data_IF_180595780439
#
_entry.id   IF_180595780439
#
_cell.length_a   1.000
_cell.length_b   1.000
_cell.length_c   1.000
_cell.angle_alpha   90.00
_cell.angle_beta   90.00
_cell.angle_gamma   90.00
#
_symmetry.space_group_name_H-M   'P 1'
#
loop_
_entity.id
_entity.type
_entity.pdbx_description
1 polymer ?
#
# COMPACT_ATOMS: atom_id res chain seq x y z
N UNK A 1 16.48 38.74 14.29
CA UNK A 1 17.62 38.57 13.65
C UNK A 1 17.54 36.74 13.21
N UNK A 2 16.53 36.18 12.93
CA UNK A 2 16.37 34.94 12.99
C UNK A 2 15.39 34.69 11.15
N UNK A 3 14.74 35.77 10.47
CA UNK A 3 14.33 35.87 8.98
C UNK A 3 15.50 36.12 8.35
N UNK A 4 16.72 36.52 8.41
CA UNK A 4 17.64 37.04 7.55
C UNK A 4 18.83 36.16 7.74
N UNK A 5 18.66 35.07 7.71
CA UNK A 5 19.66 33.84 7.58
C UNK A 5 19.06 32.59 6.45
N UNK A 6 20.09 32.38 5.65
CA UNK A 6 19.46 31.70 4.24
C UNK A 6 19.26 30.41 4.95
N UNK A 7 17.77 30.03 4.37
CA UNK A 7 17.79 28.39 4.35
C UNK A 7 18.45 27.69 3.63
N UNK A 8 19.08 27.13 4.61
CA UNK A 8 19.95 26.37 4.57
C UNK A 8 19.12 24.62 4.29
N UNK A 9 19.04 23.92 3.18
CA UNK A 9 18.55 22.81 2.68
C UNK A 9 18.89 21.41 3.51
N UNK A 10 20.17 21.66 4.47
CA UNK A 10 20.35 20.15 5.38
C UNK A 10 19.24 19.47 5.62
N UNK A 11 19.95 18.34 5.12
CA UNK A 11 18.69 17.38 6.02
C UNK A 11 18.18 17.48 7.45
N UNK A 12 19.39 17.69 8.01
CA UNK A 12 19.04 17.95 9.19
C UNK A 12 18.27 19.02 9.44
N UNK A 13 17.55 19.86 8.80
CA UNK A 13 17.06 21.53 9.05
C UNK A 13 15.86 20.67 8.89
N UNK A 14 15.51 20.39 7.34
CA UNK A 14 13.97 19.65 7.25
C UNK A 14 13.91 19.34 8.35
N UNK A 15 13.97 17.95 8.59
CA UNK A 15 13.42 17.32 9.69
C UNK A 15 13.27 18.07 10.93
N UNK A 16 14.12 19.19 11.72
CA UNK A 16 13.95 20.05 12.57
C UNK A 16 12.69 20.85 12.46
N UNK A 17 12.65 21.05 10.96
CA UNK A 17 11.21 21.80 10.66
C UNK A 17 10.07 21.19 10.67
N UNK A 18 10.21 19.76 10.17
CA UNK A 18 9.19 18.65 10.10
C UNK A 18 8.72 18.67 11.50
N UNK A 19 9.70 18.65 12.63
CA UNK A 19 9.33 18.38 13.99
C UNK A 19 8.34 19.15 14.77
N UNK A 20 9.23 20.65 14.48
CA UNK A 20 8.24 22.18 14.54
C UNK A 20 7.19 22.60 14.03
N UNK A 21 6.68 21.79 13.14
CA UNK A 21 5.18 21.83 12.41
C UNK A 21 4.15 20.80 13.49
N UNK A 22 4.69 19.49 13.36
CA UNK A 22 4.42 18.58 14.04
C UNK A 22 3.78 19.09 15.58
N UNK A 23 4.43 19.95 16.50
CA UNK A 23 4.79 20.09 17.53
C UNK A 23 3.65 21.37 18.05
N UNK A 24 3.40 21.64 16.46
CA UNK A 24 2.39 22.85 16.41
C UNK A 24 1.10 22.60 16.04
N UNK A 25 0.88 20.92 15.84
CA UNK A 25 -0.46 20.54 15.11
C UNK A 25 -0.87 19.52 17.09
N UNK A 26 0.49 19.65 17.51
CA UNK A 26 0.08 19.37 19.56
C UNK A 26 -0.50 20.29 19.98
N UNK A 27 -0.63 21.73 19.46
CA UNK A 27 -1.17 22.89 20.59
C UNK A 27 -2.19 22.71 21.36
N UNK A 28 -2.57 22.73 21.76
CA UNK A 28 -3.42 22.99 23.02
C UNK A 28 -4.97 24.05 22.42
N UNK A 29 -4.15 25.17 21.65
CA UNK A 29 -4.99 25.87 21.17
C UNK A 29 -5.95 26.01 19.65
N UNK A 30 -5.51 24.44 19.31
CA UNK A 30 -5.92 23.97 18.39
C UNK A 30 -7.54 24.07 18.08
N UNK A 31 -8.25 24.40 16.97
CA UNK A 31 -9.81 24.48 16.59
C UNK A 31 -10.39 23.16 17.23
N UNK A 32 -9.74 22.07 16.83
CA UNK A 32 -10.00 21.12 17.21
C UNK A 32 -10.05 20.35 18.86
N UNK A 33 -9.06 20.86 19.30
CA UNK A 33 -8.78 20.77 20.82
C UNK A 33 -9.58 21.42 21.80
N UNK A 34 -10.59 22.76 21.20
CA UNK A 34 -11.57 23.49 21.88
C UNK A 34 -12.94 22.74 21.06
N UNK A 35 -13.24 21.67 20.44
CA UNK A 35 -14.14 21.64 19.51
C UNK A 35 -14.39 20.21 20.30
N UNK A 36 -13.47 19.04 20.24
CA UNK A 36 -13.32 18.22 20.66
C UNK A 36 -12.03 17.30 21.37
N UNK A 37 -11.77 17.91 22.27
CA UNK A 37 -10.73 16.97 23.46
C UNK A 37 -10.51 15.90 23.43
N UNK A 38 -11.28 14.84 23.26
CA UNK A 38 -11.26 13.75 23.78
C UNK A 38 -10.67 13.25 22.03
N UNK A 39 -11.21 13.35 21.13
CA UNK A 39 -10.62 13.60 19.66
C UNK A 39 -9.47 13.90 19.69
N UNK A 40 -9.05 15.03 19.91
CA UNK A 40 -8.01 15.61 19.90
C UNK A 40 -6.66 14.84 20.77
N UNK A 41 -6.86 14.60 21.76
CA UNK A 41 -6.34 13.57 22.53
C UNK A 41 -5.83 12.12 22.39
N UNK A 42 -6.74 11.72 21.43
CA UNK A 42 -6.51 10.31 20.65
C UNK A 42 -5.66 11.02 19.09
N UNK A 43 -5.74 11.38 18.53
CA UNK A 43 -4.96 12.27 17.38
C UNK A 43 -3.26 12.47 18.13
N UNK A 44 -3.23 13.15 19.24
CA UNK A 44 -2.04 13.81 20.05
C UNK A 44 -1.68 11.96 20.04
N UNK A 45 -2.19 11.52 20.91
CA UNK A 45 -1.74 10.26 21.43
C UNK A 45 -1.22 9.04 19.96
N UNK A 46 -1.66 9.24 18.60
CA UNK A 46 -1.21 8.48 17.37
C UNK A 46 0.07 9.08 16.56
N UNK A 47 0.08 10.52 17.27
CA UNK A 47 1.43 11.12 16.42
C UNK A 47 2.40 11.03 17.53
N UNK A 48 2.19 10.84 18.52
CA UNK A 48 3.35 10.08 20.05
C UNK A 48 3.82 8.61 19.30
N UNK A 49 2.83 7.82 19.48
CA UNK A 49 2.89 6.41 18.99
C UNK A 49 4.05 6.12 17.43
N UNK A 50 3.66 7.09 16.57
CA UNK A 50 4.17 7.56 15.48
C UNK A 50 5.44 7.84 15.54
N UNK A 51 6.06 8.62 16.36
CA UNK A 51 7.50 9.31 16.82
C UNK A 51 8.60 8.37 17.72
N UNK A 52 7.35 7.54 18.46
CA UNK A 52 8.22 6.56 19.64
C UNK A 52 8.51 5.26 18.78
N UNK A 53 7.94 5.10 17.75
CA UNK A 53 7.98 3.48 17.48
C UNK A 53 8.53 3.59 15.71
N UNK A 54 9.16 2.29 15.44
CA UNK A 54 9.34 2.02 14.03
C UNK A 54 8.02 1.12 13.18
N UNK A 55 7.82 1.53 12.70
CA UNK A 55 6.74 1.04 11.42
C UNK A 55 6.97 0.30 10.55
N UNK A 56 6.97 -1.10 10.37
CA UNK A 56 7.50 -2.23 9.27
C UNK A 56 6.23 -2.59 8.43
N UNK A 57 5.01 -2.39 9.03
CA UNK A 57 3.26 -2.21 8.33
C UNK A 57 3.88 -2.56 6.86
N UNK A 58 4.10 -3.40 6.08
CA UNK A 58 3.97 -2.90 4.32
C UNK A 58 3.34 -2.13 3.91
N UNK A 59 1.94 -1.81 4.35
CA UNK A 59 1.00 -1.53 4.01
C UNK A 59 0.97 0.37 4.27
N UNK A 60 1.93 0.27 5.00
CA UNK A 60 1.47 1.76 5.19
C UNK A 60 2.73 2.43 5.09
N UNK A 61 2.34 3.98 4.96
CA UNK A 61 3.64 4.84 4.54
C UNK A 61 2.88 5.93 5.73
N UNK A 62 3.95 7.33 5.47
CA UNK A 62 3.84 8.86 5.80
C UNK A 62 3.20 9.74 4.80
N UNK A 63 1.95 10.51 4.23
CA UNK A 63 1.75 11.01 3.71
C UNK A 63 2.66 12.60 3.86
N UNK A 64 2.65 13.44 2.44
CA UNK A 64 3.30 14.68 2.99
C UNK A 64 2.03 15.57 3.59
N UNK A 65 2.74 16.64 3.94
CA UNK A 65 1.90 17.45 5.01
C UNK A 65 0.87 18.24 3.83
N UNK A 66 1.43 18.35 2.66
CA UNK A 66 0.88 19.15 1.77
C UNK A 66 -0.47 18.17 1.48
N UNK A 67 -0.31 16.68 0.95
CA UNK A 67 -1.55 16.00 1.27
C UNK A 67 -2.30 15.84 2.19
N UNK A 68 -1.96 16.30 3.43
CA UNK A 68 -2.95 16.09 4.78
C UNK A 68 -3.80 17.34 4.29
N UNK A 69 -3.25 18.53 4.02
CA UNK A 69 -3.39 19.67 3.98
C UNK A 69 -4.98 19.81 3.06
N UNK A 70 -4.50 18.77 1.72
CA UNK A 70 -5.65 19.16 0.86
C UNK A 70 -6.66 18.34 1.07
N UNK A 71 -6.60 17.37 1.65
CA UNK A 71 -7.31 16.62 2.78
C UNK A 71 -8.10 16.76 3.67
N UNK A 72 -7.86 17.81 4.34
CA UNK A 72 -8.26 18.55 5.39
C UNK A 72 -9.16 19.92 4.56
N UNK A 73 -9.30 20.23 3.13
CA UNK A 73 -9.82 21.29 3.01
C UNK A 73 -11.50 21.58 2.73
N UNK A 74 -11.70 22.87 2.61
CA UNK A 74 -13.30 22.84 2.22
C UNK A 74 -13.99 21.96 1.23
N UNK A 75 -13.17 21.69 0.44
CA UNK A 75 -13.26 20.40 -0.59
C UNK A 75 -14.33 19.65 -0.32
N UNK A 76 -14.69 18.96 0.93
CA UNK A 76 -15.15 18.36 1.63
C UNK A 76 -16.45 18.67 1.86
N UNK A 77 -16.76 20.03 1.66
CA UNK A 77 -18.50 20.92 1.44
C UNK A 77 -18.64 20.59 0.25
N UNK A 78 -18.24 20.21 -0.73
CA UNK A 78 -18.97 20.20 -2.15
C UNK A 78 -19.40 18.48 -2.28
N UNK A 79 -20.42 18.86 -2.75
CA UNK A 79 -21.91 17.63 -3.81
C UNK A 79 -21.27 17.78 -4.79
N UNK A 80 -20.35 16.85 -5.76
CA UNK A 80 -20.56 16.63 -7.35
C UNK A 80 -20.81 15.08 -7.69
N UNK A 81 -21.34 14.93 -7.72
CA UNK A 81 -21.73 13.69 -8.55
C UNK A 81 -21.70 13.66 -9.99
N UNK A 82 -21.38 12.85 -10.90
CA UNK A 82 -20.96 12.69 -11.96
C UNK A 82 -19.79 12.81 -12.24
N UNK A 83 -19.39 13.85 -12.97
CA UNK A 83 -17.60 13.68 -13.53
C UNK A 83 -17.78 15.09 -14.11
N UNK A 84 -16.34 15.72 -14.43
CA UNK A 84 -16.20 16.85 -15.04
C UNK A 84 -16.80 17.28 -16.06
N UNK A 85 -17.16 18.36 -16.00
CA UNK A 85 -18.01 19.29 -17.29
C UNK A 85 -19.46 18.11 -17.14
N UNK A 86 -19.68 17.02 -17.13
CA UNK A 86 -21.09 16.53 -16.57
C UNK A 86 -21.64 16.41 -15.07
N UNK A 87 -21.84 17.13 -14.44
CA UNK A 87 -22.40 17.47 -12.86
C UNK A 87 -23.51 17.44 -13.08
N UNK A 88 -24.47 16.35 -11.62
CA UNK A 88 -25.87 16.63 -11.68
C UNK A 88 -25.70 17.99 -11.02
N UNK A 89 -24.96 18.86 -10.32
CA UNK A 89 -25.13 19.84 -9.15
C UNK A 89 -24.04 21.54 -9.82
N UNK A 90 -24.51 22.37 -9.68
CA UNK A 90 -24.08 23.51 -10.24
C UNK A 90 -22.86 23.65 -9.12
N UNK A 91 -22.44 24.69 -9.94
CA UNK A 91 -20.99 25.27 -8.71
C UNK A 91 -19.69 24.25 -8.66
N UNK A 92 -19.75 23.81 -9.76
CA UNK A 92 -18.37 22.41 -9.32
C UNK A 92 -17.38 22.78 -10.29
N UNK A 93 -17.22 24.31 -10.93
CA UNK A 93 -15.68 24.31 -11.70
C UNK A 93 -14.67 24.07 -11.11
N UNK A 94 -14.62 24.68 -9.74
CA UNK A 94 -13.56 24.41 -8.97
C UNK A 94 -12.58 22.97 -8.63
N UNK A 95 -13.70 22.19 -8.35
CA UNK A 95 -13.31 21.12 -8.03
C UNK A 95 -13.04 19.86 -9.51
N UNK A 96 -13.74 20.40 -10.78
CA UNK A 96 -13.55 19.92 -11.83
C UNK A 96 -11.91 19.95 -12.25
N UNK A 97 -11.96 21.38 -12.10
CA UNK A 97 -10.33 21.78 -12.30
C UNK A 97 -9.30 20.81 -11.31
N UNK A 98 -10.09 20.15 -10.03
CA UNK A 98 -8.99 19.70 -9.20
C UNK A 98 -9.13 18.19 -9.67
N UNK A 99 -10.38 17.51 -10.33
CA UNK A 99 -10.40 16.30 -11.02
C UNK A 99 -9.75 15.85 -11.84
N UNK A 100 -10.18 16.59 -12.85
CA UNK A 100 -9.27 16.84 -13.98
C UNK A 100 -7.71 16.59 -14.11
N UNK A 101 -6.99 17.73 -12.60
CA UNK A 101 -5.70 17.52 -12.50
C UNK A 101 -5.01 16.04 -11.91
N UNK A 102 -6.04 15.70 -11.20
CA UNK A 102 -5.83 14.00 -10.61
C UNK A 102 -5.99 13.15 -12.21
N UNK A 103 -6.77 13.36 -12.54
CA UNK A 103 -6.89 12.31 -13.78
C UNK A 103 -5.82 11.93 -14.84
N UNK A 104 -5.13 13.76 -15.15
CA UNK A 104 -4.29 13.99 -16.15
C UNK A 104 -3.17 13.37 -15.25
N UNK A 105 -2.84 13.75 -14.18
CA UNK A 105 -1.36 13.21 -13.44
C UNK A 105 -1.08 11.91 -13.16
N UNK A 106 -2.28 11.33 -12.98
CA UNK A 106 -2.18 9.62 -12.74
C UNK A 106 -2.03 9.40 -14.24
N UNK A 107 -2.86 9.52 -15.20
CA UNK A 107 -2.32 9.28 -16.21
C UNK A 107 -1.15 9.19 -16.88
N UNK A 108 -0.45 10.39 -16.49
CA UNK A 108 0.72 10.90 -16.78
C UNK A 108 2.09 9.82 -15.89
N UNK A 109 1.79 10.06 -14.88
CA UNK A 109 2.72 9.17 -13.56
C UNK A 109 2.95 7.36 -14.15
N UNK A 110 1.24 6.74 -14.50
CA UNK A 110 1.35 5.44 -15.03
C UNK A 110 1.36 5.27 -16.57
N UNK A 111 1.36 6.28 -17.68
CA UNK A 111 1.54 5.62 -18.75
C UNK A 111 0.02 5.38 -18.96
N UNK A 112 -0.46 5.22 -18.60
CA UNK A 112 -2.33 5.45 -18.81
C UNK A 112 -3.14 5.73 -19.74
N UNK A 113 -3.77 5.34 -20.87
CA UNK A 113 -4.80 5.40 -21.51
C UNK A 113 -5.61 6.41 -20.75
N UNK A 114 -6.31 5.78 -20.00
CA UNK A 114 -7.86 6.63 -19.10
C UNK A 114 -7.63 6.04 -17.49
N UNK A 115 -8.18 7.14 -16.81
CA UNK A 115 -8.21 6.73 -15.37
C UNK A 115 -9.35 7.69 -14.56
N UNK A 116 -9.95 6.85 -13.74
CA UNK A 116 -11.26 7.41 -12.72
C UNK A 116 -10.52 7.15 -11.37
N UNK A 117 -10.69 8.75 -10.93
CA UNK A 117 -9.94 9.04 -9.57
C UNK A 117 -10.81 8.91 -8.43
N UNK A 118 -12.22 8.29 -8.68
CA UNK A 118 -13.14 8.62 -7.41
C UNK A 118 -13.27 7.49 -6.79
N UNK A 119 -13.00 6.04 -6.81
CA UNK A 119 -13.36 5.44 -5.69
C UNK A 119 -12.34 5.36 -4.77
N UNK A 120 -13.30 5.10 -3.77
CA UNK A 120 -13.04 5.59 -1.86
C UNK A 120 -11.98 4.83 -1.23
N UNK A 121 -11.89 3.69 -2.04
CA UNK A 121 -11.01 2.46 -1.64
C UNK A 121 -10.12 1.98 -2.76
N UNK A 122 -9.20 0.60 -2.34
CA UNK A 122 -8.78 -0.13 -3.04
C UNK A 122 -10.00 -1.02 -3.90
N UNK A 123 -10.78 -1.51 -2.67
CA UNK A 123 -11.35 -2.70 -2.65
C UNK A 123 -13.22 -2.07 -3.64
N UNK A 124 -13.52 -0.87 -3.61
CA UNK A 124 -13.99 -0.20 -4.33
C UNK A 124 -13.72 0.14 -5.66
N UNK A 125 -12.55 0.23 -6.21
CA UNK A 125 -11.88 0.13 -7.37
C UNK A 125 -12.07 -1.06 -8.28
N UNK A 126 -11.79 -2.44 -7.18
CA UNK A 126 -12.03 -3.75 -7.87
C UNK A 126 -13.11 -4.04 -7.88
N UNK A 127 -13.99 -3.47 -7.02
CA UNK A 127 -15.68 -3.89 -7.00
C UNK A 127 -15.97 -2.94 -8.72
N UNK A 128 -15.99 -1.80 -8.78
CA UNK A 128 -16.36 -1.12 -9.62
C UNK A 128 -15.59 -1.98 -10.93
N UNK A 129 -14.57 -2.26 -11.32
CA UNK A 129 -14.20 -3.22 -12.48
C UNK A 129 -14.62 -3.90 -12.76
N UNK A 130 -15.19 -4.73 -11.78
CA UNK A 130 -16.25 -6.10 -11.40
C UNK A 130 -17.50 -5.97 -11.88
N UNK A 131 -18.68 -5.37 -11.45
CA UNK A 131 -19.44 -4.69 -11.65
C UNK A 131 -19.30 -4.08 -13.42
N UNK A 132 -18.36 -3.15 -14.00
CA UNK A 132 -18.52 -3.07 -15.23
C UNK A 132 -18.39 -3.79 -15.89
N UNK A 133 -17.41 -5.01 -16.25
CA UNK A 133 -16.88 -5.85 -17.06
C UNK A 133 -17.55 -7.77 -16.84
N UNK A 134 -17.90 -7.97 -15.52
CA UNK A 134 -18.69 -8.82 -15.35
C UNK A 134 -20.67 -9.50 -14.77
N UNK A 135 -20.66 -10.10 -14.97
CA UNK A 135 -22.02 -10.67 -14.56
C UNK A 135 -21.84 -11.40 -12.93
N UNK A 136 -22.50 -11.67 -12.05
CA UNK A 136 -23.17 -12.65 -11.09
C UNK A 136 -22.48 -13.78 -12.11
N UNK A 137 -21.81 -14.61 -10.84
CA UNK A 137 -21.53 -15.95 -11.43
C UNK A 137 -20.36 -16.44 -12.46
N UNK A 138 -19.71 -14.93 -12.72
CA UNK A 138 -18.91 -15.08 -13.81
C UNK A 138 -17.25 -15.79 -13.24
N UNK A 139 -16.70 -16.41 -13.80
CA UNK A 139 -15.54 -16.80 -13.42
C UNK A 139 -14.07 -16.25 -13.49
N UNK A 140 -13.84 -15.88 -11.99
CA UNK A 140 -12.75 -15.04 -11.88
C UNK A 140 -11.65 -16.12 -11.56
N UNK A 141 -10.35 -16.31 -12.09
CA UNK A 141 -9.09 -16.63 -11.96
C UNK A 141 -8.11 -15.52 -11.02
N UNK A 142 -7.47 -15.91 -10.21
CA UNK A 142 -7.15 -14.76 -9.16
C UNK A 142 -6.37 -15.38 -7.82
N UNK A 143 -5.63 -15.06 -7.10
CA UNK A 143 -4.35 -15.34 -6.46
C UNK A 143 -4.89 -15.82 -4.70
N UNK A 144 -4.79 -16.92 -4.42
CA UNK A 144 -5.30 -17.51 -3.15
C UNK A 144 -5.61 -16.43 -2.20
N UNK A 145 -6.10 -16.21 -1.11
CA UNK A 145 -6.08 -15.28 -0.11
C UNK A 145 -4.69 -15.43 0.70
N UNK A 146 -4.60 -17.14 1.33
CA UNK A 146 -3.42 -17.57 2.13
C UNK A 146 -2.23 -18.13 1.40
N UNK A 147 -2.08 -17.68 -0.27
CA UNK A 147 -1.00 -17.57 -0.77
C UNK A 147 -0.32 -15.78 -0.93
N UNK A 148 -1.04 -14.95 -0.76
CA UNK A 148 -0.69 -13.26 -0.33
C UNK A 148 -1.49 -12.60 -1.04
N UNK A 149 -2.76 -13.32 -2.15
CA UNK A 149 -4.11 -12.34 -1.95
C UNK A 149 -4.32 -11.36 -1.53
N UNK A 150 -5.20 -10.75 -2.06
CA UNK A 150 -6.22 -10.06 -1.42
C UNK A 150 -7.94 -10.24 -0.67
N UNK A 151 -8.14 -9.60 -0.15
CA UNK A 151 -9.80 -9.86 0.36
C UNK A 151 -10.68 -10.04 -1.02
N UNK A 152 -10.70 -8.80 -1.86
CA UNK A 152 -11.18 -8.26 -2.76
C UNK A 152 -11.17 -9.20 -4.27
N UNK A 153 -9.80 -10.44 -4.14
CA UNK A 153 -9.27 -11.13 -4.87
C UNK A 153 -10.50 -12.45 -5.08
N UNK A 154 -11.46 -12.75 -4.06
CA UNK A 154 -12.26 -13.88 -4.16
C UNK A 154 -12.79 -14.67 -2.74
N UNK A 155 -11.99 -13.75 -1.87
CA UNK A 155 -12.32 -14.31 -0.54
C UNK A 155 -13.85 -14.31 0.10
N UNK A 156 -14.41 -15.69 0.06
CA UNK A 156 -15.41 -15.83 0.85
C UNK A 156 -16.45 -14.81 1.14
N UNK A 157 -15.73 -14.31 2.32
CA UNK A 157 -16.75 -13.44 3.22
C UNK A 157 -16.34 -11.85 2.41
N UNK A 158 -16.07 -11.71 1.30
CA UNK A 158 -15.88 -10.42 0.55
C UNK A 158 -16.95 -10.46 -0.58
N UNK A 159 -17.36 -8.71 -1.00
CA UNK A 159 -18.33 -9.33 -2.08
C UNK A 159 -17.90 -10.08 -3.42
N UNK A 160 -16.66 -10.23 -3.54
CA UNK A 160 -16.14 -10.95 -4.45
C UNK A 160 -16.11 -12.32 -4.94
N UNK A 161 -16.10 -12.87 -3.64
CA UNK A 161 -16.07 -14.24 -3.10
C UNK A 161 -18.09 -15.09 -2.89
N UNK A 162 -18.80 -13.56 -2.86
CA UNK A 162 -19.98 -13.78 -2.79
C UNK A 162 -20.88 -13.76 -4.43
N UNK A 163 -20.41 -13.11 -4.82
CA UNK A 163 -20.68 -12.57 -6.34
C UNK A 163 -20.09 -13.59 -7.31
N UNK A 164 -18.90 -13.87 -7.27
CA UNK A 164 -18.52 -14.73 -8.48
C UNK A 164 -18.24 -16.03 -8.41
N UNK A 165 -17.81 -16.61 -9.36
CA UNK A 165 -17.15 -18.17 -9.10
C UNK A 165 -15.73 -17.71 -9.16
N UNK A 166 -14.93 -18.13 -7.86
CA UNK A 166 -13.97 -17.94 -7.81
C UNK A 166 -12.90 -19.02 -7.87
N UNK A 167 -12.23 -18.81 -9.21
CA UNK A 167 -11.14 -19.63 -8.88
C UNK A 167 -9.66 -19.41 -8.71
N UNK A 168 -8.66 -20.49 -7.30
CA UNK A 168 -8.09 -19.58 -7.03
C UNK A 168 -6.58 -20.34 -7.41
N UNK A 169 -5.74 -19.28 -8.20
CA UNK A 169 -4.27 -20.06 -8.14
C UNK A 169 -3.18 -20.00 -7.15
N UNK A 170 -2.58 -20.86 -6.60
CA UNK A 170 -1.00 -20.89 -5.42
C UNK A 170 0.39 -20.48 -6.51
N UNK A 171 1.26 -20.45 -5.18
CA UNK A 171 2.75 -19.98 -5.90
C UNK A 171 2.73 -21.68 -5.50
N UNK A 172 3.67 -21.79 -6.45
CA UNK A 172 4.82 -23.38 -6.12
C UNK A 172 5.03 -23.51 -4.79
N UNK A 173 4.64 -24.92 -4.50
CA UNK A 173 5.30 -25.62 -3.18
C UNK A 173 6.61 -25.41 -3.01
N UNK A 174 7.67 -25.76 -3.56
CA UNK A 174 9.15 -25.60 -3.74
C UNK A 174 9.89 -24.20 -3.47
N UNK A 175 9.32 -23.62 -4.50
CA UNK A 175 9.90 -22.30 -4.90
C UNK A 175 9.45 -20.93 -4.18
N UNK A 176 7.74 -21.16 -3.41
CA UNK A 176 7.13 -20.51 -2.89
C UNK A 176 6.51 -18.91 -4.23
N UNK A 177 6.99 -19.57 -5.48
CA UNK A 177 6.86 -17.95 -6.32
C UNK A 177 5.66 -18.69 -7.50
N UNK A 178 5.41 -17.73 -8.41
CA UNK A 178 4.20 -18.08 -9.16
C UNK A 178 4.91 -18.76 -10.22
N UNK A 179 4.41 -19.99 -10.54
CA UNK A 179 4.17 -20.41 -11.77
C UNK A 179 3.47 -20.30 -12.92
N UNK A 180 3.52 -19.93 -13.80
CA UNK A 180 3.08 -19.03 -14.71
C UNK A 180 2.54 -20.35 -15.74
N UNK A 181 3.56 -21.52 -15.98
CA UNK A 181 2.61 -22.30 -16.88
C UNK A 181 1.75 -23.24 -16.14
N UNK A 182 1.45 -23.82 -14.72
CA UNK A 182 0.19 -23.63 -13.64
C UNK A 182 -1.12 -23.00 -14.00
N UNK A 183 -0.04 -21.73 -14.22
CA UNK A 183 -1.87 -20.81 -14.18
C UNK A 183 -2.08 -21.11 -15.51
N UNK A 184 -1.74 -21.00 -16.60
CA UNK A 184 -1.83 -21.48 -17.81
C UNK A 184 -2.51 -22.33 -18.11
N UNK A 185 -2.21 -23.48 -17.48
CA UNK A 185 -3.44 -24.58 -17.72
C UNK A 185 -4.83 -24.54 -16.86
N UNK A 186 -4.28 -24.24 -15.73
CA UNK A 186 -5.76 -23.44 -14.77
C UNK A 186 -6.45 -22.36 -15.63
N UNK A 187 -5.95 -22.11 -16.34
CA UNK A 187 -6.86 -20.86 -17.17
C UNK A 187 -7.59 -21.23 -18.54
N UNK A 188 -6.84 -22.22 -19.21
CA UNK A 188 -7.34 -23.08 -20.22
C UNK A 188 -8.23 -24.41 -19.81
N UNK A 189 -8.40 -25.03 -19.00
CA UNK A 189 -9.47 -25.80 -17.85
C UNK A 189 -10.55 -25.22 -17.54
N UNK A 190 -10.66 -23.96 -17.36
CA UNK A 190 -11.77 -22.85 -16.20
C UNK A 190 -11.82 -22.42 -17.18
N UNK A 191 -11.35 -21.35 -18.32
CA UNK A 191 -11.83 -20.49 -18.93
C UNK A 191 -12.40 -19.11 -18.71
N UNK A 192 -11.36 -18.63 -17.46
CA UNK A 192 -12.31 -17.42 -16.42
C UNK A 192 -12.90 -16.21 -17.85
N UNK A 193 -13.48 -15.55 -16.89
CA UNK A 193 -13.64 -14.07 -17.76
C UNK A 193 -13.17 -12.95 -17.39
N UNK A 194 -12.57 -13.13 -16.14
CA UNK A 194 -11.28 -12.04 -15.81
C UNK A 194 -9.66 -13.24 -15.31
N UNK A 195 -8.90 -12.98 -15.59
CA UNK A 195 -7.82 -13.40 -14.67
C UNK A 195 -7.23 -11.76 -13.78
N UNK A 196 -7.54 -11.57 -12.60
CA UNK A 196 -6.55 -10.88 -11.59
C UNK A 196 -4.77 -11.24 -11.61
N UNK A 197 -4.21 -10.62 -11.64
CA UNK A 197 -3.08 -10.53 -11.34
C UNK A 197 -2.73 -9.62 -10.03
N UNK A 198 -1.70 -9.38 -9.05
CA UNK A 198 -1.27 -8.91 -7.94
C UNK A 198 -1.49 -9.18 -6.70
N UNK A 199 -0.61 -9.04 -5.56
CA UNK A 199 -0.62 -9.88 -4.13
C UNK A 199 -0.67 -8.50 -3.16
N UNK A 200 -1.20 -8.68 -2.01
CA UNK A 200 -0.52 -8.66 -0.92
C UNK A 200 0.59 -8.10 -0.07
N UNK A 201 1.08 -10.04 0.28
CA UNK A 201 2.06 -10.98 1.08
C UNK A 201 2.94 -11.51 -0.36
N UNK A 202 3.14 -10.92 -1.68
CA UNK A 202 4.04 -11.54 -2.78
C UNK A 202 5.13 -10.85 -2.61
N UNK A 203 6.43 -11.24 -2.49
CA UNK A 203 7.99 -10.57 -2.15
C UNK A 203 8.73 -10.88 -3.21
N UNK A 204 7.67 -11.49 -4.76
CA UNK A 204 8.91 -11.52 -6.28
C UNK A 204 8.61 -10.37 -7.08
N UNK A 205 9.12 -10.66 -7.97
CA UNK A 205 8.51 -9.55 -9.20
C UNK A 205 7.29 -10.29 -10.06
N UNK A 206 6.49 -9.64 -10.18
CA UNK A 206 5.56 -10.47 -11.14
C UNK A 206 5.37 -9.67 -12.57
N UNK A 207 5.25 -11.16 -13.37
CA UNK A 207 5.52 -11.25 -14.94
C UNK A 207 4.82 -10.73 -15.39
N UNK A 208 3.78 -9.33 -15.71
CA UNK A 208 2.33 -9.07 -16.03
C UNK A 208 1.99 -9.48 -17.93
N UNK A 209 3.51 -9.56 -18.58
CA UNK A 209 3.57 -10.06 -19.99
C UNK A 209 3.26 -11.15 -20.34
N UNK A 210 3.77 -12.51 -19.05
CA UNK A 210 3.26 -13.59 -19.02
C UNK A 210 1.64 -13.81 -18.78
N UNK A 211 1.19 -13.45 -17.81
CA UNK A 211 -0.67 -13.05 -17.54
C UNK A 211 -0.86 -12.63 -18.75
N UNK A 212 -0.33 -11.49 -19.43
CA UNK A 212 -1.14 -11.02 -20.48
C UNK A 212 -1.32 -11.76 -21.41
N UNK A 213 -0.27 -12.71 -21.76
CA UNK A 213 -0.28 -14.41 -23.13
C UNK A 213 -1.35 -15.40 -22.62
N UNK A 214 -0.95 -15.37 -20.70
CA UNK A 214 -2.21 -16.24 -21.01
C UNK A 214 -3.64 -15.98 -20.93
N UNK A 215 -4.01 -14.44 -20.74
CA UNK A 215 -5.53 -14.31 -20.46
C UNK A 215 -5.55 -14.29 -22.34
N UNK A 216 -4.78 -13.78 -23.01
CA UNK A 216 -5.01 -13.64 -24.62
C UNK A 216 -5.34 -15.00 -25.16
N UNK A 217 -4.64 -16.23 -24.47
CA UNK A 217 -4.97 -17.38 -25.31
C UNK A 217 -6.42 -17.95 -24.57
N UNK A 218 -6.45 -17.62 -23.38
CA UNK A 218 -8.06 -18.22 -23.05
C UNK A 218 -9.86 -17.09 -23.47
N UNK A 219 -9.07 -15.88 -24.00
CA UNK A 219 -10.13 -14.77 -24.23
C UNK A 219 -10.99 -14.17 -22.99
N UNK A 220 -9.91 -14.10 -21.91
CA UNK A 220 -10.09 -13.23 -20.59
C UNK A 220 -9.36 -11.90 -20.42
N UNK A 221 -10.43 -11.05 -19.80
CA UNK A 221 -9.97 -9.78 -19.38
C UNK A 221 -8.66 -10.22 -18.41
N UNK A 222 -7.77 -9.19 -18.54
CA UNK A 222 -7.00 -9.16 -17.75
C UNK A 222 -6.68 -7.67 -17.14
N UNK A 223 -6.97 -8.32 -15.26
CA UNK A 223 -6.87 -6.69 -14.53
C UNK A 223 -5.39 -7.32 -13.61
N UNK A 224 -4.63 -5.96 -13.16
CA UNK A 224 -3.88 -6.27 -12.43
C UNK A 224 -4.40 -5.29 -10.82
N UNK A 225 -4.15 -5.56 -9.86
CA UNK A 225 -4.31 -5.03 -8.52
C UNK A 225 -2.46 -4.61 -8.28
N UNK A 226 -2.19 -3.50 -8.39
CA UNK A 226 -0.61 -3.30 -8.31
C UNK A 226 -0.47 -1.95 -6.80
N UNK A 227 -1.68 -2.46 -5.83
CA UNK A 227 -1.72 -1.34 -4.55
C UNK A 227 -0.62 -1.25 -3.68
N UNK A 228 0.02 -2.53 -3.49
CA UNK A 228 1.58 -2.74 -3.00
C UNK A 228 2.66 -2.44 -3.69
N UNK A 229 2.78 -2.48 -4.92
CA UNK A 229 3.73 -2.18 -5.32
C UNK A 229 3.41 -0.73 -6.70
N UNK A 230 2.48 -0.53 -6.41
CA UNK A 230 2.27 1.46 -6.82
C UNK A 230 3.78 2.89 -6.87
N UNK A 231 4.02 2.87 -5.72
CA UNK A 231 4.83 2.88 -5.43
C UNK A 231 6.19 2.83 -6.53
N UNK A 232 6.86 1.32 -6.64
CA UNK A 232 7.83 0.35 -6.95
C UNK A 232 7.61 1.10 -8.73
N UNK A 233 6.40 1.23 -9.01
CA UNK A 233 6.00 0.99 -10.50
C UNK A 233 6.46 2.20 -11.07
N UNK A 234 5.82 3.19 -10.13
CA UNK A 234 6.17 4.88 -10.57
C UNK A 234 7.11 5.33 -10.41
N UNK A 235 7.97 4.80 -9.12
CA UNK A 235 9.40 4.77 -9.41
C UNK A 235 10.12 3.86 -10.68
N UNK A 236 9.80 3.44 -11.23
CA UNK A 236 10.29 2.78 -12.88
C UNK A 236 11.56 1.75 -11.98
N UNK A 237 11.05 1.02 -10.75
CA UNK A 237 12.19 0.12 -10.23
C UNK A 237 11.38 -1.68 -9.93
N UNK A 238 9.72 -1.44 -10.52
CA UNK A 238 9.29 -2.89 -10.95
C UNK A 238 8.56 -2.58 -12.42
N UNK A 239 8.39 -3.95 -12.74
CA UNK A 239 7.57 -3.46 -14.68
C UNK A 239 6.01 -2.96 -14.18
N UNK A 240 5.81 -2.19 -15.09
CA UNK A 240 4.67 -2.01 -14.86
C UNK A 240 3.84 -3.03 -15.98
N UNK A 241 2.31 -2.93 -15.22
CA UNK A 241 1.33 -3.82 -15.59
C UNK A 241 0.42 -3.00 -16.29
N UNK A 242 0.53 -1.60 -16.48
CA UNK A 242 -0.26 -0.47 -18.08
C UNK A 242 -0.18 -0.97 -19.40
N UNK A 243 0.94 -1.46 -19.99
CA UNK A 243 0.95 -2.18 -21.05
C UNK A 243 0.01 -3.38 -21.65
N UNK A 244 -0.13 -3.66 -20.57
CA UNK A 244 -0.60 -5.15 -20.66
C UNK A 244 -1.66 -5.71 -20.06
N UNK A 245 -2.36 -4.56 -19.12
CA UNK A 245 -3.80 -5.26 -18.91
C UNK A 245 -4.60 -4.45 -19.11
N UNK A 246 -5.82 -4.91 -19.04
CA UNK A 246 -7.16 -4.15 -19.52
C UNK A 246 -7.37 -2.85 -18.52
N UNK A 247 -7.19 -3.31 -17.40
CA UNK A 247 -7.45 -2.48 -15.99
C UNK A 247 -6.32 -2.50 -15.09
N UNK A 248 -6.09 -1.85 -14.50
CA UNK A 248 -5.39 -1.78 -13.32
C UNK A 248 -5.84 -0.93 -12.15
N UNK A 249 -5.64 -1.57 -11.22
CA UNK A 249 -6.24 -0.92 -10.06
C UNK A 249 -5.16 -0.31 -8.85
N UNK A 250 -5.59 0.38 -8.11
CA UNK A 250 -4.02 0.82 -6.74
C UNK A 250 -5.17 1.07 -5.96
N UNK A 251 -4.58 1.23 -4.47
CA UNK A 251 -4.69 1.94 -3.45
C UNK A 251 -3.53 3.19 -3.30
N UNK A 252 -3.92 4.56 -3.11
CA UNK A 252 -2.83 5.50 -3.23
C UNK A 252 -2.17 5.71 -1.88
N UNK A 253 -2.21 5.19 -0.75
CA UNK A 253 -2.12 5.22 0.37
C UNK A 253 -0.65 4.21 1.00
N UNK A 254 -0.23 3.49 0.44
CA UNK A 254 0.98 2.52 0.57
C UNK A 254 1.86 2.92 0.26
N UNK A 255 3.12 2.47 -0.75
CA UNK A 255 3.73 2.48 -1.49
C UNK A 255 3.85 4.25 -2.56
N UNK A 256 3.01 4.06 -2.85
CA UNK A 256 2.66 5.73 -3.65
C UNK A 256 2.58 6.63 -2.71
N UNK A 257 2.38 6.66 -1.24
CA UNK A 257 2.67 7.05 -0.03
C UNK A 257 1.33 8.70 -0.30
N UNK A 258 0.65 8.36 -1.00
CA UNK A 258 -0.73 9.67 -0.97
C UNK A 258 -1.80 9.13 -0.26
N UNK A 259 -3.01 9.88 -0.25
CA UNK A 259 -4.12 9.86 0.98
C UNK A 259 -4.83 8.47 0.86
N UNK A 260 -5.75 7.96 1.35
CA UNK A 260 -5.98 6.76 1.68
C UNK A 260 -7.47 6.89 0.55
N UNK A 261 -7.26 5.87 -0.32
CA UNK A 261 -8.57 5.92 -1.56
C UNK A 261 -7.82 5.10 -2.58
N UNK A 262 -8.19 5.24 -3.28
CA UNK A 262 -8.51 3.78 -4.67
C UNK A 262 -8.21 4.84 -6.21
N UNK A 263 -7.29 3.86 -7.23
CA UNK A 263 -7.45 4.59 -8.32
C UNK A 263 -7.81 3.36 -9.50
N UNK A 264 -8.54 3.68 -10.50
CA UNK A 264 -8.83 2.95 -11.77
C UNK A 264 -7.91 2.93 -12.82
N UNK A 265 -7.03 2.65 -13.79
CA UNK A 265 -6.67 2.65 -14.66
C UNK A 265 -6.65 1.78 -15.94
N UNK A 266 -7.31 2.39 -17.15
CA UNK A 266 -7.37 1.39 -18.68
C UNK A 266 -7.34 1.96 -19.54
N UNK A 267 -7.70 1.37 -20.44
CA UNK A 267 -7.54 1.42 -21.88
C UNK A 267 -9.08 2.46 -22.44
N UNK A 268 -8.57 3.25 -22.83
CA UNK A 268 -9.89 4.41 -23.17
C UNK A 268 -11.26 3.51 -23.90
N UNK A 269 -10.75 2.62 -24.38
CA UNK A 269 -12.44 1.96 -24.69
C UNK A 269 -13.43 1.54 -23.47
N UNK A 270 -12.47 1.53 -23.01
CA UNK A 270 -13.44 0.73 -20.98
C UNK A 270 -13.93 2.02 -20.23
N UNK A 271 -13.23 3.17 -20.14
CA UNK A 271 -13.42 4.44 -19.12
C UNK A 271 -15.11 4.65 -18.90
N UNK A 272 -15.69 4.69 -19.92
CA UNK A 272 -17.42 4.86 -20.31
C UNK A 272 -18.25 4.16 -19.16
N UNK A 273 -17.29 2.70 -19.25
CA UNK A 273 -17.81 1.48 -18.69
C UNK A 273 -17.43 1.74 -17.36
N UNK A 274 -16.51 1.82 -17.26
CA UNK A 274 -15.68 2.42 -15.39
C UNK A 274 -16.31 3.05 -14.50
N UNK A 275 -16.53 4.35 -15.37
CA UNK A 275 -16.94 5.60 -14.73
C UNK A 275 -18.78 5.27 -14.95
N UNK A 276 -19.39 4.87 -15.66
CA UNK A 276 -20.33 4.51 -15.18
C UNK A 276 -21.11 3.29 -13.69
N UNK A 277 -19.86 2.56 -13.95
CA UNK A 277 -20.21 1.40 -12.55
C UNK A 277 -19.39 1.93 -11.29
N UNK A 278 -18.94 3.62 -11.32
CA UNK A 278 -18.10 4.03 -10.42
C UNK A 278 -19.07 4.93 -9.76
N UNK A 279 -19.57 5.82 -10.67
CA UNK A 279 -21.12 6.77 -10.56
C UNK A 279 -21.96 6.29 -11.72
N UNK A 280 -23.07 5.96 -11.75
CA UNK A 280 -23.99 5.61 -10.07
C UNK A 280 -23.88 4.55 -9.48
N UNK A 281 -23.17 3.80 -10.00
CA UNK A 281 -23.04 2.03 -10.16
C UNK A 281 -23.45 1.61 -8.54
N UNK A 282 -21.62 2.63 -7.57
CA UNK A 282 -21.48 1.49 -6.66
C UNK A 282 -21.24 2.87 -5.94
N UNK A 283 -20.94 3.93 -6.24
CA UNK A 283 -20.66 5.30 -4.89
C UNK A 283 -21.92 6.69 -5.34
N UNK A 284 -22.24 7.36 -4.69
CA UNK A 284 -22.61 8.64 -5.14
C UNK A 284 -21.79 9.07 -5.10
N UNK A 285 -21.64 11.03 -4.73
CA UNK A 285 -20.74 12.49 -4.23
C UNK A 285 -19.40 11.39 -4.24
N UNK A 286 -18.46 11.90 -5.15
CA UNK A 286 -17.15 11.80 -4.85
C UNK A 286 -16.31 12.65 -3.67
N UNK A 287 -15.52 12.20 -3.14
CA UNK A 287 -14.54 13.01 -2.38
C UNK A 287 -13.71 13.67 -2.34
N UNK A 288 -14.09 14.71 -2.82
CA UNK A 288 -13.30 15.91 -3.67
C UNK A 288 -12.28 16.43 -3.08
N UNK A 289 -12.21 16.69 -1.59
CA UNK A 289 -10.90 16.82 -0.59
C UNK A 289 -10.06 15.67 -0.88
N UNK A 290 -10.29 14.08 -0.74
CA UNK A 290 -9.64 13.18 -1.45
C UNK A 290 -8.92 13.24 -2.82
N UNK A 291 -9.66 13.52 -3.45
CA UNK A 291 -9.05 13.90 -4.99
C UNK A 291 -8.25 14.88 -4.91
N UNK A 292 -8.52 15.94 -4.76
CA UNK A 292 -7.28 16.96 -4.15
C UNK A 292 -6.06 16.62 -3.86
N UNK A 293 -6.17 15.91 -3.03
CA UNK A 293 -4.94 14.72 -2.06
C UNK A 293 -4.30 14.12 -3.28
N UNK A 294 -4.97 13.47 -4.09
CA UNK A 294 -4.82 12.06 -4.97
C UNK A 294 -3.51 13.21 -5.96
N UNK A 295 -4.10 14.72 -5.94
CA UNK A 295 -4.10 15.32 -7.07
C UNK A 295 -2.69 16.00 -7.01
N UNK A 296 -2.25 15.96 -5.68
CA UNK A 296 -0.70 16.73 -4.78
C UNK A 296 -0.18 15.73 -4.77
N UNK A 297 -0.12 13.89 -4.37
CA UNK A 297 0.33 13.41 -4.35
C UNK A 297 1.14 12.78 -5.89
N UNK A 298 0.20 12.94 -6.80
CA UNK A 298 0.85 12.35 -8.45
C UNK A 298 1.71 13.15 -8.93
N UNK A 299 1.32 14.90 -8.24
CA UNK A 299 2.22 16.29 -8.55
C UNK A 299 3.53 15.61 -8.06
N UNK A 300 3.61 15.48 -6.49
CA UNK A 300 4.76 15.03 -6.12
C UNK A 300 5.92 14.14 -6.57
N UNK A 301 5.52 12.77 -6.88
CA UNK A 301 5.59 11.79 -7.91
C UNK A 301 6.13 12.41 -9.20
N UNK A 302 5.46 13.11 -9.62
CA UNK A 302 5.89 13.56 -10.93
C UNK A 302 7.19 14.47 -11.04
N UNK A 303 7.46 15.20 -9.94
CA UNK A 303 8.87 16.12 -9.70
C UNK A 303 9.28 16.04 -8.58
N UNK A 304 9.72 14.71 -8.36
CA UNK A 304 10.37 14.12 -7.35
C UNK A 304 11.64 13.68 -8.01
N UNK A 305 12.41 13.70 -7.35
CA UNK A 305 13.62 11.89 -7.89
C UNK A 305 12.79 10.65 -6.92
N UNK A 306 11.52 10.26 -8.19
CA UNK A 306 10.72 8.56 -7.89
C UNK A 306 11.34 7.67 -7.87
N UNK A 307 12.62 7.70 -8.68
CA UNK A 307 13.51 6.34 -8.90
C UNK A 307 14.30 6.23 -8.01
N UNK A 308 15.22 6.91 -7.01
CA UNK A 308 15.95 7.49 -5.97
C UNK A 308 14.80 6.66 -4.48
N UNK A 309 13.99 6.91 -4.33
CA UNK A 309 12.89 7.10 -3.47
C UNK A 309 12.46 5.40 -3.40
N UNK A 310 11.69 4.92 -4.83
CA UNK A 310 11.60 3.60 -5.23
C UNK A 310 12.74 2.43 -4.74
N UNK A 311 14.05 3.09 -5.42
CA UNK A 311 15.22 2.18 -5.50
C UNK A 311 15.71 1.86 -3.49
N UNK A 312 15.71 3.29 -2.88
CA UNK A 312 15.87 3.23 -1.02
C UNK A 312 14.77 2.16 -0.56
N UNK A 313 13.36 1.94 -1.02
CA UNK A 313 12.82 1.15 -0.34
C UNK A 313 13.15 -0.35 -0.55
N UNK A 314 13.53 -0.52 -2.25
CA UNK A 314 14.13 -2.01 -2.48
C UNK A 314 15.64 -2.52 -1.70
N UNK A 315 16.07 -1.05 -1.56
CA UNK A 315 17.70 -1.43 -0.88
C UNK A 315 17.61 -1.99 0.12
N UNK A 316 16.39 -0.85 1.29
CA UNK A 316 16.21 -1.16 2.66
C UNK A 316 15.95 -2.68 3.18
N UNK A 317 14.91 -2.74 2.43
CA UNK A 317 14.16 -4.36 2.34
C UNK A 317 14.63 -5.67 1.93
N UNK A 318 15.69 -4.98 0.93
CA UNK A 318 16.85 -6.17 0.87
C UNK A 318 17.99 -6.50 2.22
N UNK A 319 18.17 -5.27 2.40
CA UNK A 319 19.55 -4.91 3.86
C UNK A 319 18.78 -5.68 5.04
N UNK A 320 17.42 -5.71 5.18
CA UNK A 320 16.91 -6.03 6.67
C UNK A 320 16.32 -7.15 6.48
N UNK A 321 15.93 -8.30 4.92
CA UNK A 321 15.75 -9.59 5.00
C UNK A 321 17.10 -10.32 4.68
N UNK A 322 18.29 -9.58 4.83
CA UNK A 322 19.31 -10.51 4.15
C UNK A 322 20.05 -10.68 5.77
N UNK A 323 20.29 -9.45 7.27
CA UNK A 323 19.53 -9.48 8.58
C UNK A 323 19.54 -10.78 8.92
N UNK A 324 18.25 -10.92 8.35
CA UNK A 324 17.41 -11.90 9.39
C UNK A 324 17.27 -13.39 8.65
N UNK A 325 18.12 -13.33 7.14
CA UNK A 325 18.54 -14.22 6.69
C UNK A 325 19.93 -14.91 7.91
N UNK A 326 20.94 -14.13 8.02
CA UNK A 326 22.10 -14.26 8.37
C UNK A 326 22.12 -14.78 9.92
N UNK A 327 20.77 -14.25 10.56
CA UNK A 327 20.35 -14.76 12.00
C UNK A 327 19.65 -15.95 11.82
N UNK A 328 19.16 -16.86 11.15
CA UNK A 328 19.32 -18.17 10.30
C UNK A 328 17.25 -18.11 10.52
N UNK A 329 16.50 -17.14 10.28
CA UNK A 329 15.10 -16.96 9.60
C UNK A 329 14.98 -17.27 8.80
N UNK A 330 13.67 -18.16 8.33
CA UNK A 330 13.82 -18.58 6.98
C UNK A 330 13.10 -17.52 6.39
N UNK A 331 12.95 -16.72 4.94
CA UNK A 331 12.20 -16.17 4.05
C UNK A 331 11.50 -16.77 3.60
N UNK A 332 9.87 -16.81 3.08
CA UNK A 332 8.85 -17.44 1.53
C UNK A 332 9.98 -16.61 0.20
N UNK A 333 10.12 -18.47 -0.30
CA UNK A 333 10.58 -17.72 -2.10
C UNK A 333 12.09 -17.38 -1.39
N UNK A 334 12.98 -17.27 -0.02
CA UNK A 334 14.02 -17.10 -0.10
C UNK A 334 14.52 -15.40 0.07
N UNK A 335 13.69 -14.83 0.08
CA UNK A 335 14.38 -13.15 -0.22
C UNK A 335 12.81 -12.31 -0.42
N UNK A 336 13.42 -11.17 -1.34
CA UNK A 336 12.65 -10.29 -1.75
C UNK A 336 13.03 -9.66 -3.10
N UNK A 337 12.22 -8.96 -3.91
CA UNK A 337 12.44 -7.93 -5.00
C UNK A 337 12.33 -6.51 -5.06
N UNK A 338 11.25 -6.73 -3.83
CA UNK A 338 10.30 -5.67 -3.63
C UNK A 338 10.08 -4.86 -2.36
N UNK A 339 9.12 -4.05 -1.84
CA UNK A 339 9.19 -3.52 -0.79
C UNK A 339 8.41 -4.07 0.77
N UNK A 340 8.58 -5.50 0.58
CA UNK A 340 7.86 -6.55 1.56
C UNK A 340 8.62 -7.87 1.46
N UNK A 341 8.95 -8.56 2.44
CA UNK A 341 9.07 -9.77 2.38
C UNK A 341 8.51 -10.54 3.75
N UNK A 342 8.12 -11.95 3.97
CA UNK A 342 7.51 -12.55 4.75
C UNK A 342 8.54 -13.30 5.66
N UNK A 343 8.38 -13.63 7.03
CA UNK A 343 9.18 -14.37 7.81
C UNK A 343 8.55 -15.25 8.60
N UNK A 344 8.98 -17.11 8.33
CA UNK A 344 8.23 -18.21 8.86
C UNK A 344 8.65 -18.16 10.02
N UNK A 345 8.25 -17.74 10.85
CA UNK A 345 8.56 -17.70 12.54
C UNK A 345 8.27 -19.49 13.35
N UNK A 346 7.66 -19.70 12.55
CA UNK A 346 7.23 -21.17 12.97
C UNK A 346 8.35 -22.01 12.96
N UNK A 347 9.42 -21.72 11.82
CA UNK A 347 10.57 -22.91 11.62
C UNK A 347 11.55 -22.62 13.01
N UNK A 348 11.33 -21.16 14.06
CA UNK A 348 11.98 -20.58 14.92
C UNK A 348 11.00 -21.11 16.54
N UNK A 349 10.24 -22.27 16.40
CA UNK A 349 9.21 -22.16 17.08
C UNK A 349 8.32 -21.47 17.74
N UNK A 350 7.66 -20.39 17.23
CA UNK A 350 7.20 -19.33 17.80
C UNK A 350 5.90 -19.28 16.79
N UNK A 351 5.01 -18.28 17.13
CA UNK A 351 3.80 -18.33 16.03
C UNK A 351 3.99 -16.77 15.61
N UNK A 352 3.01 -16.17 14.27
CA UNK A 352 2.98 -14.80 14.03
C UNK A 352 2.76 -13.98 14.67
N UNK A 353 1.45 -14.48 15.96
CA UNK A 353 0.70 -14.21 16.84
C UNK A 353 1.94 -13.55 17.99
N UNK A 354 2.58 -14.58 18.30
CA UNK A 354 3.36 -14.15 19.46
C UNK A 354 5.13 -13.25 19.35
N UNK A 355 5.06 -13.64 17.72
CA UNK A 355 6.36 -12.65 17.16
C UNK A 355 5.92 -11.03 16.64
N UNK A 356 4.78 -10.69 16.41
CA UNK A 356 4.34 -9.79 16.40
C UNK A 356 3.87 -8.69 17.49
N UNK A 357 3.60 -9.50 18.52
CA UNK A 357 3.10 -8.87 19.77
C UNK A 357 4.60 -8.72 20.46
N UNK A 358 5.36 -9.53 20.78
CA UNK A 358 6.79 -9.33 21.19
C UNK A 358 7.55 -8.23 20.38
N UNK A 359 7.40 -7.95 19.13
CA UNK A 359 8.29 -6.52 18.71
C UNK A 359 7.27 -5.55 18.80
N UNK A 360 6.20 -5.75 18.67
CA UNK A 360 5.14 -4.16 19.29
C UNK A 360 5.81 -4.11 20.69
N UNK A 361 5.55 -4.63 21.52
CA UNK A 361 6.18 -4.25 23.00
C UNK A 361 7.40 -3.61 22.80
N UNK A 362 8.37 -3.89 21.84
CA UNK A 362 9.62 -3.47 21.73
C UNK A 362 9.29 -1.94 20.84
N UNK A 363 8.57 -1.94 20.46
CA UNK A 363 7.86 -0.35 19.69
C UNK A 363 8.25 -0.83 18.12
N UNK A 364 8.56 -2.06 17.38
CA UNK A 364 8.54 -2.55 15.97
C UNK A 364 6.93 -2.80 15.84
N UNK A 365 6.48 -2.04 14.89
CA UNK A 365 5.28 -2.52 14.53
C UNK A 365 5.51 -3.15 13.15
N UNK A 366 4.80 -4.35 13.13
CA UNK A 366 4.88 -4.96 12.11
C UNK A 366 3.42 -5.93 11.86
N UNK A 367 2.93 -7.21 11.23
CA UNK A 367 1.61 -7.85 11.14
C UNK A 367 1.91 -9.26 10.99
N UNK A 368 1.66 -10.01 12.04
CA UNK A 368 1.38 -11.27 11.88
C UNK A 368 0.54 -11.72 10.66
N UNK A 369 1.42 -12.40 9.76
CA UNK A 369 0.51 -12.87 8.33
C UNK A 369 0.82 -14.57 8.15
N UNK A 370 -0.47 -15.12 7.46
CA UNK A 370 0.08 -16.60 6.54
C UNK A 370 0.93 -16.65 5.45
N UNK A 371 2.06 -17.70 5.56
CA UNK A 371 2.70 -18.45 4.75
C UNK A 371 2.16 -18.60 3.98
N UNK A 372 3.01 -19.18 2.47
CA UNK A 372 2.32 -20.32 1.97
C UNK A 372 2.37 -21.90 2.48
N UNK A 373 0.88 -22.30 2.09
CA UNK A 373 0.76 -23.50 2.41
C UNK A 373 0.82 -23.50 3.84
N UNK A 374 0.61 -22.17 4.68
CA UNK A 374 0.27 -22.05 6.59
C UNK A 374 -0.95 -23.43 6.50
N UNK A 375 -0.27 -24.12 8.12
CA UNK A 375 -1.27 -24.89 8.58
C UNK A 375 -1.44 -24.67 9.88
N UNK A 376 -1.49 -22.89 10.05
CA UNK A 376 -2.03 -22.50 11.53
C UNK A 376 -3.54 -22.08 11.01
N UNK A 377 -4.36 -21.53 12.14
CA UNK A 377 -5.54 -20.50 11.49
C UNK A 377 -4.66 -19.16 11.23
N UNK A 378 -5.75 -18.26 10.27
CA UNK A 378 -5.03 -16.65 9.76
C UNK A 378 -5.40 -15.96 11.27
N UNK A 379 -5.91 -16.26 12.30
CA UNK A 379 -5.66 -15.48 13.66
C UNK A 379 -4.51 -16.10 14.54
N UNK A 380 -3.48 -17.20 13.94
CA UNK A 380 -2.38 -17.29 14.63
C UNK A 380 -1.53 -16.92 13.72
N UNK A 381 -1.34 -17.77 12.83
CA UNK A 381 -0.47 -17.42 11.38
C UNK A 381 1.27 -18.31 12.40
N UNK A 382 1.69 -18.52 11.07
CA UNK A 382 2.97 -19.25 10.90
C UNK A 382 4.17 -18.14 10.79
N UNK A 383 3.80 -16.76 10.30
CA UNK A 383 4.53 -15.78 9.83
C UNK A 383 4.11 -14.50 10.34
N UNK A 384 5.68 -13.23 9.70
CA UNK A 384 4.99 -11.88 10.00
C UNK A 384 5.43 -11.55 8.98
N UNK A 385 4.55 -10.16 8.13
CA UNK A 385 4.88 -9.36 7.26
C UNK A 385 5.78 -8.29 7.48
N UNK A 386 7.12 -7.99 6.77
CA UNK A 386 7.87 -6.93 7.03
C UNK A 386 7.89 -5.90 5.80
N UNK A 387 7.66 -5.09 6.05
CA UNK A 387 7.89 -3.58 4.74
C UNK A 387 8.47 -2.52 5.21
N UNK A 388 9.25 -1.72 4.26
CA UNK A 388 10.11 -0.83 4.47
C UNK A 388 10.24 0.68 3.67
N UNK A 389 8.98 0.11 3.59
CA UNK A 389 7.99 2.51 2.46
C UNK A 389 8.10 3.08 3.81
N UNK A 390 7.35 2.83 4.61
CA UNK A 390 7.30 3.68 5.99
C UNK A 390 8.59 4.66 6.55
N UNK A 391 9.52 3.33 6.93
CA UNK A 391 10.93 3.84 7.40
C UNK A 391 11.84 4.49 5.77
N UNK A 392 12.02 4.12 5.08
CA UNK A 392 12.39 4.62 3.84
C UNK A 392 11.97 6.25 3.97
N UNK A 393 10.55 6.46 3.81
CA UNK A 393 10.17 8.03 4.06
C UNK A 393 10.62 8.47 5.27
N UNK A 394 11.04 7.93 6.15
CA UNK A 394 11.54 8.63 7.42
C UNK A 394 13.06 9.29 6.69
N UNK A 395 13.49 8.56 5.92
CA UNK A 395 15.02 8.56 5.46
C UNK A 395 16.15 7.51 6.15
N UNK A 396 15.83 6.99 6.57
CA UNK A 396 16.21 5.89 7.06
C UNK A 396 16.84 4.97 5.57
N UNK A 397 18.10 4.45 5.87
CA UNK A 397 18.88 3.07 4.89
C UNK A 397 19.55 1.98 5.51
N UNK A 398 20.22 1.76 4.50
CA UNK A 398 20.98 0.18 5.03
C UNK A 398 21.13 0.29 6.25
N UNK A 399 21.99 0.90 6.74
CA UNK A 399 22.79 0.57 8.29
C UNK A 399 21.69 0.58 9.57
N UNK A 400 20.14 1.66 9.25
CA UNK A 400 19.54 1.52 9.83
C UNK A 400 18.64 0.01 9.89
N UNK A 401 18.56 -0.31 8.93
CA UNK A 401 17.64 -1.58 8.57
C UNK A 401 18.77 -2.90 9.24
N UNK A 402 19.98 -2.51 8.79
CA UNK A 402 21.15 -3.86 9.67
C UNK A 402 20.63 -3.86 10.87
N UNK A 403 20.94 -2.62 11.68
CA UNK A 403 20.15 -2.43 13.34
C UNK A 403 18.92 -2.77 13.50
N UNK A 404 18.21 -2.91 12.66
CA UNK A 404 16.44 -3.07 13.04
C UNK A 404 16.29 -4.46 13.40
N UNK A 405 17.46 -5.01 12.05
CA UNK A 405 17.40 -6.68 11.76
C UNK A 405 18.06 -7.53 12.82
N UNK A 406 19.00 -6.67 13.26
CA UNK A 406 19.68 -7.52 14.74
C UNK A 406 18.59 -7.31 15.76
N UNK A 407 18.14 -6.16 16.59
CA UNK A 407 16.63 -6.11 17.17
C UNK A 407 15.58 -7.18 16.84
N UNK A 408 14.82 -7.17 15.94
CA UNK A 408 14.19 -7.86 15.39
C UNK A 408 14.73 -9.55 15.77
N UNK A 409 15.96 -10.09 15.67
CA UNK A 409 16.49 -11.33 15.41
C UNK A 409 15.75 -11.36 16.84
N UNK A 410 16.89 -10.35 17.57
CA UNK A 410 16.86 -10.58 19.01
C UNK A 410 15.31 -10.99 19.99
N UNK A 411 14.67 -10.27 19.59
CA UNK A 411 13.44 -10.43 19.64
C UNK A 411 12.98 -11.66 19.54
N UNK A 412 12.73 -11.99 18.55
CA UNK A 412 12.22 -13.13 17.64
C UNK A 412 12.83 -14.32 18.07
N UNK A 413 14.27 -14.33 18.75
CA UNK A 413 15.00 -15.95 19.64
C UNK A 413 14.57 -15.90 21.13
N UNK A 414 14.09 -14.34 21.62
CA UNK A 414 13.27 -14.49 23.43
C UNK A 414 12.33 -13.78 23.36
N UNK A 415 11.26 -13.92 22.90
CA UNK A 415 9.72 -13.28 22.54
C UNK A 415 9.25 -12.96 23.95
N UNK A 416 9.67 -13.94 24.91
CA UNK A 416 8.54 -13.53 26.17
C UNK A 416 10.04 -12.54 27.21
N UNK A 417 11.06 -12.35 26.73
CA UNK A 417 11.70 -11.63 27.60
C UNK A 417 11.88 -10.18 27.51
N UNK A 418 10.86 -9.52 28.33
CA UNK A 418 10.68 -8.28 28.89
C UNK A 418 11.80 -7.21 29.23
N UNK A 419 13.10 -7.85 29.68
CA UNK A 419 13.64 -7.05 29.87
C UNK A 419 14.57 -6.58 28.47
N UNK A 420 14.81 -7.67 27.71
CA UNK A 420 15.40 -7.37 26.18
C UNK A 420 14.47 -6.50 25.42
N UNK A 421 12.80 -6.48 25.56
CA UNK A 421 11.89 -5.65 25.03
C UNK A 421 12.08 -4.33 25.37
N UNK A 422 11.97 -4.19 26.02
CA UNK A 422 12.21 -2.62 27.15
C UNK A 422 13.57 -1.80 26.52
N UNK A 423 14.81 -2.72 26.85
CA UNK A 423 15.96 -2.51 26.06
C UNK A 423 15.72 -1.73 24.76
N UNK A 424 15.55 -2.60 24.16
CA UNK A 424 15.27 -2.36 22.56
C UNK A 424 14.26 -1.33 22.64
N UNK A 425 13.36 -1.28 23.03
CA UNK A 425 12.32 -0.10 22.75
C UNK A 425 12.54 1.23 23.37
N UNK A 426 14.09 1.12 24.22
CA UNK A 426 14.79 2.37 24.83
C UNK A 426 15.27 2.80 23.65
N UNK A 427 16.37 1.84 22.72
CA UNK A 427 16.98 2.03 21.53
C UNK A 427 16.25 2.83 20.23
N UNK A 428 14.79 1.75 20.22
CA UNK A 428 13.85 2.08 18.93
C UNK A 428 13.66 3.95 19.25
N UNK A 429 13.16 4.43 20.03
CA UNK A 429 12.77 5.46 20.81
C UNK A 429 13.94 6.67 20.25
N UNK A 430 15.68 6.31 20.36
CA UNK A 430 16.44 6.53 20.50
C UNK A 430 16.44 7.17 18.47
N UNK A 431 16.31 5.97 17.67
CA UNK A 431 16.67 5.85 16.68
C UNK A 431 15.65 6.64 15.84
N UNK A 432 14.08 6.40 16.48
CA UNK A 432 13.20 7.18 15.69
C UNK A 432 13.33 8.80 15.55
N UNK A 433 13.83 9.29 16.92
CA UNK A 433 14.15 10.20 17.01
C UNK A 433 15.05 11.25 16.20
N UNK A 434 15.62 10.69 15.84
CA UNK A 434 17.27 10.78 14.42
C UNK A 434 16.39 11.14 13.30
N UNK A 435 14.92 10.29 13.06
CA UNK A 435 14.72 9.61 12.08
C UNK A 435 13.15 10.50 11.83
N UNK A 436 12.42 11.63 12.06
CA UNK A 436 11.18 12.07 12.28
C UNK A 436 10.22 12.02 11.54
N UNK A 437 9.31 11.53 11.50
CA UNK A 437 7.54 11.02 10.64
C UNK A 437 7.48 12.54 9.61
N UNK A 438 7.70 12.68 8.52
CA UNK A 438 7.27 13.86 7.96
C UNK A 438 6.21 14.88 8.01
#
# INVERSE_FOLDING_TARGET
MWLDTPFTEAERHVRRLAKCDRAGRLAEASLLAKADPEVHAAIVAQIEQEDETINLIASENYTSAAVREAQGSVLTNKYAEGYPGKRWYSGCIPVDTVEQLAIERAKQLFGAEAANVQPHCGSAANMAVYFAMLQPGDTILSMSLDQGGHLSHGSPVNFSGKLYNIVPYTVNKETECLDYDEIEQIAEQVKPRLILAGASAYPRTIDFARFRAIADKVGAYLMVDMAHIAGLIAGGVHPSPVPYADFVTTTTHKTLRGPRAGLILCKEQYIAAINKSVFPGIQGGPLENVIAAKAVCFNEWLHRDARAYASQIVANTKALAAVLQAEGFRLVSGGTDNHLFLVDVKAAGITGKVAAAALDNAGIICNKNTIPFDTESPFVTSGIRIGTAAVTTRGMKEPEMQQLGAWIAAILKAPEDEALQATVRAEVRKLAALFPVP
#
